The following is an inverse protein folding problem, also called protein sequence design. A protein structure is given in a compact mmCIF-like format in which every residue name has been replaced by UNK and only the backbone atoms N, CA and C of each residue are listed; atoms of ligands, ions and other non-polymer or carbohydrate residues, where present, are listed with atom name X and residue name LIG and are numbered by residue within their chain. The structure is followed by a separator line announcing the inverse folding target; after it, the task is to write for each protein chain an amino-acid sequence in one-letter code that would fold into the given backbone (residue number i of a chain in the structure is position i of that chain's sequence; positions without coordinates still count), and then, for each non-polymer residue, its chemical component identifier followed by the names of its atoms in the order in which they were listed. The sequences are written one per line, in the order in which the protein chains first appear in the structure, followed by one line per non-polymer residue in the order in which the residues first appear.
data_IF_176603103620
#
_entry.id   IF_176603103620
#
_cell.length_a   1.000
_cell.length_b   1.000
_cell.length_c   1.000
_cell.angle_alpha   90.00
_cell.angle_beta   90.00
_cell.angle_gamma   90.00
#
_symmetry.space_group_name_H-M   'P 1'
#
loop_
_entity.id
_entity.type
_entity.pdbx_description
1 polymer ?
#
# COMPACT_ATOMS: atom_id res chain seq x y z
N UNK A 1 -1.14 0.41 86.81
CA UNK A 1 -0.06 0.39 85.67
C UNK A 1 -0.66 -0.95 85.15
N UNK A 2 -0.99 -1.22 84.10
CA UNK A 2 -1.22 -2.51 83.04
C UNK A 2 -0.96 -1.56 81.16
N UNK A 3 0.02 -2.73 81.17
CA UNK A 3 0.87 -2.33 79.79
C UNK A 3 -0.01 -3.53 79.31
N UNK A 4 -0.54 -3.40 77.85
CA UNK A 4 -1.09 -4.30 76.89
C UNK A 4 0.06 -4.41 75.58
N UNK A 5 0.77 -5.83 75.63
CA UNK A 5 1.99 -5.94 74.44
C UNK A 5 0.25 -6.35 73.29
N UNK A 6 0.69 -5.64 72.03
CA UNK A 6 0.08 -6.07 70.68
C UNK A 6 1.32 -6.37 69.86
N UNK A 7 0.80 -7.34 69.77
CA UNK A 7 1.77 -8.21 68.63
C UNK A 7 1.58 -8.08 67.06
N UNK A 8 2.17 -7.25 66.11
CA UNK A 8 1.80 -6.81 64.73
C UNK A 8 2.15 -8.57 63.88
N UNK A 9 1.59 -8.99 63.52
CA UNK A 9 1.83 -10.40 62.65
C UNK A 9 2.20 -9.73 60.41
N UNK A 10 3.73 -9.56 60.82
CA UNK A 10 4.09 -9.04 59.30
C UNK A 10 3.49 -10.38 58.46
N UNK A 11 3.14 -9.62 57.21
CA UNK A 11 2.41 -10.42 55.80
C UNK A 11 3.35 -10.18 54.74
N UNK A 12 4.38 -11.12 54.30
CA UNK A 12 4.80 -11.11 53.43
C UNK A 12 4.14 -11.22 51.99
N UNK A 13 4.10 -10.48 51.10
CA UNK A 13 3.41 -9.97 50.02
C UNK A 13 4.87 -11.28 49.06
N UNK A 14 4.57 -12.07 48.46
CA UNK A 14 5.65 -12.92 47.52
C UNK A 14 5.49 -12.16 46.05
N UNK A 15 6.32 -11.01 46.02
CA UNK A 15 6.14 -10.42 44.39
C UNK A 15 6.88 -11.88 43.52
N UNK A 16 5.84 -12.20 42.63
CA UNK A 16 6.23 -12.99 41.26
C UNK A 16 7.12 -12.16 40.81
N UNK A 17 8.05 -11.99 40.44
CA UNK A 17 8.80 -11.73 39.30
C UNK A 17 8.49 -12.49 38.10
N UNK A 18 7.47 -11.69 37.01
CA UNK A 18 7.27 -11.58 35.59
C UNK A 18 7.93 -11.23 34.75
N UNK A 19 9.06 -12.17 34.35
CA UNK A 19 9.99 -11.72 33.37
C UNK A 19 9.41 -10.95 32.32
N UNK A 20 9.79 -10.23 31.65
CA UNK A 20 9.03 -9.71 30.66
C UNK A 20 9.78 -10.33 29.45
N UNK A 21 8.84 -11.01 28.65
CA UNK A 21 9.04 -11.99 27.38
C UNK A 21 9.62 -10.76 26.18
N UNK A 22 10.90 -10.19 25.98
CA UNK A 22 11.17 -9.96 24.87
C UNK A 22 10.99 -10.46 23.24
N UNK A 23 9.28 -9.82 23.25
CA UNK A 23 8.93 -9.74 22.25
C UNK A 23 9.91 -9.38 21.25
N UNK A 24 10.45 -10.18 19.99
CA UNK A 24 11.20 -9.59 19.33
C UNK A 24 10.48 -8.17 18.13
N UNK A 25 10.76 -6.72 18.66
CA UNK A 25 10.04 -6.14 18.32
C UNK A 25 10.30 -5.56 16.84
N UNK A 26 8.87 -5.95 15.98
CA UNK A 26 9.04 -5.35 14.74
C UNK A 26 9.32 -4.35 14.32
N UNK A 27 10.08 -4.35 12.97
CA UNK A 27 10.35 -2.85 12.74
C UNK A 27 9.85 -2.87 10.54
N UNK A 28 10.43 -1.08 10.57
CA UNK A 28 9.56 -1.72 9.12
C UNK A 28 11.08 -0.95 8.17
N UNK A 29 10.55 -1.50 6.87
CA UNK A 29 11.72 -1.28 6.04
C UNK A 29 11.04 -0.43 4.59
N UNK A 30 11.37 -0.01 3.89
CA UNK A 30 12.11 1.23 4.72
C UNK A 30 11.05 1.87 6.13
N UNK A 31 12.73 2.41 6.94
CA UNK A 31 12.03 3.22 8.20
C UNK A 31 11.01 4.27 8.23
N UNK A 32 11.73 5.17 7.07
CA UNK A 32 10.68 6.06 6.32
C UNK A 32 10.41 6.18 4.86
N UNK A 33 9.28 5.52 4.93
CA UNK A 33 8.56 5.10 3.60
C UNK A 33 8.42 6.30 2.83
N UNK A 34 8.74 6.70 1.51
CA UNK A 34 8.53 7.47 0.54
C UNK A 34 6.95 7.51 0.17
N UNK A 35 6.07 8.07 -0.72
CA UNK A 35 4.75 7.69 -1.05
C UNK A 35 5.18 6.57 -2.12
N UNK A 36 4.53 5.39 -2.03
CA UNK A 36 3.77 4.83 -3.23
C UNK A 36 5.08 3.77 -2.76
N UNK A 37 6.70 3.90 -2.40
CA UNK A 37 7.42 2.74 -1.77
C UNK A 37 7.15 1.74 -1.43
N UNK A 38 7.63 0.33 -1.40
CA UNK A 38 6.87 -0.70 -0.95
C UNK A 38 7.14 -0.80 0.23
N UNK A 39 7.15 -1.04 1.43
CA UNK A 39 6.47 -1.23 2.76
C UNK A 39 6.75 -2.69 3.20
N UNK A 40 7.53 -3.08 3.87
CA UNK A 40 8.18 -4.88 4.67
C UNK A 40 7.84 -4.23 5.87
N UNK A 41 7.27 -5.26 6.33
CA UNK A 41 7.07 -5.62 8.04
C UNK A 41 7.88 -6.41 8.28
N UNK A 42 9.37 -5.99 9.15
CA UNK A 42 10.67 -6.90 9.26
C UNK A 42 10.58 -7.01 10.77
N UNK A 43 10.67 -8.83 10.85
CA UNK A 43 10.05 -9.17 11.75
C UNK A 43 10.96 -10.57 12.01
N UNK A 44 10.81 -10.80 13.39
CA UNK A 44 12.08 -12.19 13.99
C UNK A 44 10.95 -13.33 14.33
N UNK A 45 11.17 -14.53 13.66
CA UNK A 45 10.30 -15.31 13.79
C UNK A 45 10.75 -16.36 14.10
N UNK A 46 10.18 -17.69 15.11
CA UNK A 46 10.77 -19.34 15.27
C UNK A 46 10.35 -19.90 13.88
N UNK A 47 11.90 -20.33 13.09
CA UNK A 47 11.46 -21.13 12.25
C UNK A 47 10.66 -22.52 12.05
N UNK A 48 10.61 -23.00 12.97
CA UNK A 48 9.10 -24.08 13.32
C UNK A 48 7.67 -24.09 13.23
N UNK A 49 7.51 -22.70 14.07
CA UNK A 49 6.28 -21.98 14.36
C UNK A 49 5.89 -21.26 13.83
N UNK A 50 6.70 -20.39 12.75
CA UNK A 50 6.54 -19.45 11.67
C UNK A 50 6.12 -20.14 10.03
N UNK A 51 4.54 -19.75 9.65
CA UNK A 51 4.07 -20.73 8.32
C UNK A 51 4.05 -19.57 7.85
N UNK A 52 4.66 -19.32 6.43
CA UNK A 52 4.60 -17.95 5.56
C UNK A 52 3.40 -18.31 4.55
N UNK A 53 2.69 -19.64 4.04
CA UNK A 53 1.92 -19.51 3.86
C UNK A 53 0.19 -19.23 4.33
N UNK A 54 0.61 -19.03 5.74
CA UNK A 54 -0.75 -18.51 6.77
C UNK A 54 -0.81 -16.98 6.70
N UNK A 55 0.63 -16.25 6.44
CA UNK A 55 0.37 -14.90 6.49
C UNK A 55 -0.83 -14.23 5.80
N UNK A 56 -1.73 -13.26 5.98
CA UNK A 56 -2.57 -12.63 5.36
C UNK A 56 -2.33 -10.94 6.12
N UNK A 57 -1.80 -10.26 5.09
CA UNK A 57 -2.45 -8.81 5.18
C UNK A 57 -3.50 -8.29 4.61
N UNK A 58 -4.53 -7.85 5.69
CA UNK A 58 -5.19 -7.25 5.54
C UNK A 58 -5.65 -5.06 5.46
N UNK A 59 -5.49 -5.01 4.48
CA UNK A 59 -5.42 -3.14 5.01
C UNK A 59 -7.02 -2.69 4.54
N UNK A 60 -7.33 -1.84 5.59
CA UNK A 60 -8.25 -1.38 5.70
C UNK A 60 -8.27 0.40 6.37
N UNK A 61 -7.67 0.96 5.25
CA UNK A 61 -7.73 2.42 4.54
C UNK A 61 -5.98 2.42 5.41
N UNK A 62 -6.02 3.26 6.92
CA UNK A 62 -5.04 3.45 7.87
C UNK A 62 -4.61 2.68 8.54
N UNK A 63 -5.38 1.39 8.96
CA UNK A 63 -5.32 0.12 9.61
C UNK A 63 -4.77 -0.81 8.62
N UNK A 64 -3.60 -1.49 9.24
CA UNK A 64 -2.96 -2.75 8.14
C UNK A 64 -3.22 -3.59 9.28
N UNK A 65 -3.68 -4.88 9.30
CA UNK A 65 -3.54 -6.01 10.15
C UNK A 65 -3.00 -7.51 9.52
N UNK A 66 -1.66 -7.64 10.10
CA UNK A 66 -0.77 -8.86 9.75
C UNK A 66 -1.23 -9.83 10.72
N UNK A 67 -1.79 -11.08 10.05
CA UNK A 67 -2.59 -12.25 10.37
C UNK A 67 -1.85 -13.46 10.35
N UNK A 68 -1.07 -13.89 11.44
CA UNK A 68 -0.11 -15.01 11.16
C UNK A 68 -0.76 -16.11 11.80
N UNK A 69 -1.17 -17.74 11.50
CA UNK A 69 -1.09 -19.07 12.22
C UNK A 69 0.52 -19.54 12.33
N UNK A 70 0.55 -20.07 13.82
CA UNK A 70 1.68 -20.64 14.43
C UNK A 70 1.18 -22.33 13.93
N UNK A 71 2.58 -22.97 13.71
CA UNK A 71 2.51 -24.29 13.63
C UNK A 71 2.97 -24.70 15.03
N UNK A 72 2.19 -26.09 15.28
CA UNK A 72 2.48 -26.42 16.90
C UNK A 72 3.41 -27.31 16.79
N UNK A 73 4.52 -26.72 17.23
CA UNK A 73 5.87 -27.07 17.44
C UNK A 73 6.10 -27.83 18.55
N UNK A 74 6.57 -28.75 18.71
CA UNK A 74 6.77 -29.58 20.14
C UNK A 74 8.62 -29.28 20.55
N UNK A 75 9.66 -28.25 19.71
CA UNK A 75 10.82 -27.79 20.23
C UNK A 75 10.99 -26.17 18.85
N UNK A 76 11.26 -25.28 20.15
CA UNK A 76 11.76 -24.08 19.16
C UNK A 76 12.40 -24.38 18.13
N UNK A 77 12.38 -24.01 16.90
CA UNK A 77 13.13 -23.62 16.12
C UNK A 77 14.32 -22.52 16.10
N UNK A 78 14.96 -22.85 15.24
CA UNK A 78 16.29 -21.19 14.62
C UNK A 78 15.46 -19.92 14.90
N UNK A 79 15.72 -18.60 15.30
CA UNK A 79 15.21 -17.58 15.31
C UNK A 79 15.41 -17.51 13.85
N UNK A 80 14.69 -17.23 13.14
CA UNK A 80 14.85 -16.19 11.62
C UNK A 80 14.56 -14.65 11.73
N UNK A 81 14.81 -13.89 10.20
CA UNK A 81 14.35 -12.74 9.91
C UNK A 81 13.73 -13.02 8.63
N UNK A 82 11.87 -12.51 8.71
CA UNK A 82 11.35 -12.34 7.83
C UNK A 82 10.77 -11.02 7.61
N UNK A 83 10.50 -10.59 5.98
CA UNK A 83 9.88 -9.47 5.88
C UNK A 83 8.48 -9.54 4.77
N UNK A 84 7.70 -9.16 5.67
CA UNK A 84 6.48 -9.21 5.29
C UNK A 84 5.61 -7.96 4.62
N UNK A 85 5.89 -8.18 3.15
CA UNK A 85 4.95 -7.10 2.50
C UNK A 85 3.59 -6.45 2.84
N UNK A 86 3.49 -4.91 3.01
CA UNK A 86 2.44 -4.41 3.44
C UNK A 86 2.03 -4.04 2.54
N UNK A 87 2.39 -3.14 1.53
CA UNK A 87 1.90 -2.47 0.13
C UNK A 87 2.64 -1.17 0.23
N UNK A 88 2.16 -0.62 -1.14
CA UNK A 88 2.88 0.56 -1.28
C UNK A 88 1.70 1.39 -0.76
N UNK A 89 2.09 2.69 -0.22
CA UNK A 89 0.42 3.60 0.70
C UNK A 89 1.08 4.68 0.37
N UNK A 90 -0.04 5.98 0.34
CA UNK A 90 0.34 7.51 0.12
C UNK A 90 0.41 7.95 1.40
N UNK A 91 0.74 9.45 1.41
CA UNK A 91 0.86 10.40 2.24
C UNK A 91 0.03 10.28 3.94
N UNK A 92 0.79 9.58 4.54
CA UNK A 92 -0.51 9.30 5.97
C UNK A 92 0.35 8.61 7.08
N UNK A 93 -0.53 8.42 8.08
CA UNK A 93 0.29 7.62 9.51
C UNK A 93 -0.94 6.58 9.31
N UNK A 94 -0.52 5.57 9.60
CA UNK A 94 -0.37 4.14 9.65
C UNK A 94 -0.63 3.07 10.51
N UNK A 95 -1.45 2.84 11.13
CA UNK A 95 -1.00 1.71 12.59
C UNK A 95 -1.13 0.33 12.11
N UNK A 96 -0.25 -0.41 12.51
CA UNK A 96 -0.04 -1.97 12.12
C UNK A 96 -0.20 -2.72 13.05
N UNK A 97 -1.17 -3.87 13.10
CA UNK A 97 -1.18 -4.97 13.99
C UNK A 97 -0.70 -5.98 13.67
N UNK A 98 -0.12 -6.67 14.05
CA UNK A 98 0.47 -8.20 14.14
C UNK A 98 0.15 -9.18 15.23
N UNK A 99 -1.19 -9.68 14.28
CA UNK A 99 -2.17 -10.55 14.97
C UNK A 99 -1.30 -12.28 15.04
N UNK A 100 -1.31 -12.71 16.30
CA UNK A 100 -1.19 -14.86 15.71
C UNK A 100 -2.30 -15.17 16.65
N UNK A 101 -2.18 -16.53 15.99
CA UNK A 101 -3.27 -17.41 16.16
C UNK A 101 -4.27 -18.15 15.25
N UNK A 102 -5.60 -18.61 15.43
CA UNK A 102 -6.12 -19.17 14.24
C UNK A 102 -6.99 -17.97 13.59
N UNK A 103 -7.06 -18.47 12.56
CA UNK A 103 -8.59 -17.20 11.75
C UNK A 103 -9.95 -16.61 12.71
N UNK A 104 -10.37 -17.90 13.75
CA UNK A 104 -11.41 -17.57 14.06
C UNK A 104 -10.81 -16.95 15.88
N UNK A 105 -9.59 -17.24 15.98
CA UNK A 105 -9.37 -16.75 17.62
C UNK A 105 -7.63 -15.93 17.61
N UNK A 106 -8.12 -14.75 17.22
CA UNK A 106 -6.48 -14.24 16.60
C UNK A 106 -6.11 -13.43 17.57
N UNK A 107 -4.78 -13.34 18.37
CA UNK A 107 -4.71 -12.49 19.13
C UNK A 107 -3.23 -11.13 18.92
N UNK A 108 -3.72 -9.75 19.22
CA UNK A 108 -2.61 -8.94 18.80
C UNK A 108 -1.23 -8.88 19.75
N UNK A 109 -0.09 -9.07 19.21
CA UNK A 109 0.93 -9.88 19.90
C UNK A 109 1.42 -8.28 19.95
N UNK A 110 1.42 -6.96 18.73
CA UNK A 110 2.27 -6.31 19.06
C UNK A 110 1.73 -5.23 18.26
N UNK A 111 1.80 -3.85 18.40
CA UNK A 111 1.27 -2.74 17.59
C UNK A 111 2.08 -1.36 17.22
N UNK A 112 2.12 -1.14 16.19
CA UNK A 112 2.93 -0.45 15.49
C UNK A 112 2.74 0.49 14.80
N UNK A 113 3.52 1.48 14.27
CA UNK A 113 2.73 2.93 13.50
C UNK A 113 4.14 3.46 12.61
N UNK A 114 4.03 3.99 11.05
CA UNK A 114 4.57 3.95 10.36
C UNK A 114 3.94 5.40 9.64
N UNK A 115 4.88 6.29 9.49
CA UNK A 115 4.45 7.70 8.58
C UNK A 115 5.03 7.51 7.09
N UNK A 116 4.07 7.96 5.90
CA UNK A 116 4.62 7.97 4.81
C UNK A 116 4.42 9.60 4.73
N UNK A 117 5.72 10.13 5.06
CA UNK A 117 5.87 11.56 4.96
C UNK A 117 6.16 11.98 3.18
N UNK A 118 5.81 13.19 2.56
CA UNK A 118 5.51 13.61 1.22
C UNK A 118 7.03 13.68 0.95
N UNK A 119 7.45 13.43 0.12
CA UNK A 119 9.07 13.78 -0.30
C UNK A 119 8.87 15.47 -0.26
N UNK A 120 10.03 15.99 0.15
CA UNK A 120 10.01 17.72 0.22
C UNK A 120 10.64 18.14 -1.15
N UNK A 121 9.48 18.52 -1.96
CA UNK A 121 9.84 19.38 -3.08
C UNK A 121 10.80 20.35 -2.51
N UNK A 122 11.82 20.00 -2.78
CA UNK A 122 13.47 20.84 -2.88
C UNK A 122 12.92 21.70 -4.43
N UNK A 123 12.38 23.06 -4.13
CA UNK A 123 12.16 24.15 -5.47
C UNK A 123 13.87 23.94 -6.22
N UNK A 124 13.76 23.18 -7.27
CA UNK A 124 14.50 22.58 -8.18
C UNK A 124 14.62 24.40 -8.71
N UNK A 125 15.21 25.17 -9.18
CA UNK A 125 15.35 25.49 -10.31
C UNK A 125 16.04 25.05 -11.69
N UNK A 126 15.97 24.63 -12.29
CA UNK A 126 14.59 24.44 -13.41
C UNK A 126 13.92 23.07 -12.55
N UNK A 127 12.67 23.06 -12.76
CA UNK A 127 11.53 22.10 -12.39
C UNK A 127 11.96 20.61 -12.94
N UNK A 128 12.35 19.72 -12.19
CA UNK A 128 12.86 18.44 -12.31
C UNK A 128 11.44 18.19 -13.68
N UNK A 129 11.51 17.46 -14.52
CA UNK A 129 11.01 17.25 -15.84
C UNK A 129 10.30 15.65 -15.21
N UNK A 130 11.20 14.88 -14.63
CA UNK A 130 10.05 13.64 -13.78
C UNK A 130 9.90 13.18 -12.35
N UNK A 131 9.10 12.07 -12.57
CA UNK A 131 8.57 11.84 -11.03
C UNK A 131 9.98 11.45 -10.02
N UNK A 132 10.03 11.85 -8.83
CA UNK A 132 10.61 10.85 -7.64
C UNK A 132 10.02 9.61 -7.45
N UNK A 133 8.67 10.04 -6.97
CA UNK A 133 7.62 8.78 -7.03
C UNK A 133 7.04 7.75 -8.15
N UNK A 134 7.30 6.77 -7.59
CA UNK A 134 6.89 5.65 -8.21
C UNK A 134 5.42 5.51 -8.49
N UNK A 135 5.08 5.65 -9.70
CA UNK A 135 3.30 5.53 -9.54
C UNK A 135 2.66 4.14 -9.85
N UNK A 136 3.64 2.97 -10.39
CA UNK A 136 2.97 1.47 -10.38
C UNK A 136 2.50 0.96 -9.60
N UNK A 137 1.35 0.98 -10.03
CA UNK A 137 0.24 -0.13 -9.11
C UNK A 137 -1.27 -0.26 -10.14
N UNK A 138 -2.18 -0.70 -9.55
CA UNK A 138 -3.33 -0.85 -9.75
C UNK A 138 -4.23 0.74 -9.24
N UNK A 139 -5.59 0.87 -10.09
CA UNK A 139 -5.49 2.87 -9.65
C UNK A 139 -7.25 2.16 -10.37
N UNK A 140 -8.15 2.33 -9.46
CA UNK A 140 -9.55 2.77 -10.32
C UNK A 140 -10.68 3.82 -9.55
N UNK A 141 -12.07 3.85 -10.18
CA UNK A 141 -12.64 4.21 -9.74
C UNK A 141 -13.45 3.71 -8.53
N UNK A 142 -13.73 3.87 -7.98
CA UNK A 142 -14.63 3.30 -6.43
C UNK A 142 -16.28 2.74 -7.04
N UNK A 143 -16.63 4.46 -7.64
CA UNK A 143 -18.12 4.61 -7.96
C UNK A 143 -18.09 4.13 -9.58
N UNK A 144 -17.05 3.40 -10.45
CA UNK A 144 -17.21 2.79 -11.83
C UNK A 144 -16.58 1.18 -11.90
N UNK A 145 -17.42 0.29 -11.25
CA UNK A 145 -17.05 -0.82 -10.80
C UNK A 145 -16.58 -1.62 -12.39
N UNK A 146 -15.67 -1.99 -12.77
CA UNK A 146 -14.57 -2.70 -13.86
C UNK A 146 -13.88 -1.41 -14.77
N UNK A 147 -14.23 -0.41 -14.16
CA UNK A 147 -13.28 0.76 -14.64
C UNK A 147 -11.82 1.15 -13.81
N UNK A 148 -10.44 0.85 -14.63
CA UNK A 148 -9.85 1.34 -13.85
C UNK A 148 -8.22 1.21 -14.77
N UNK A 149 -6.76 1.91 -14.20
CA UNK A 149 -5.62 1.86 -14.76
C UNK A 149 -4.65 1.11 -14.09
N UNK A 150 -4.15 -0.05 -14.84
CA UNK A 150 -2.74 -0.49 -14.44
C UNK A 150 -1.72 0.81 -14.94
N UNK A 151 -0.56 0.80 -13.71
CA UNK A 151 0.36 1.99 -14.64
C UNK A 151 1.91 1.07 -13.55
N UNK A 152 2.72 0.84 -15.28
CA UNK A 152 3.91 0.34 -14.67
C UNK A 152 5.09 1.66 -15.11
N UNK A 153 6.09 2.01 -14.08
CA UNK A 153 7.00 2.99 -14.11
C UNK A 153 8.24 2.32 -14.20
N UNK A 154 8.91 2.28 -15.53
CA UNK A 154 10.10 1.73 -15.51
C UNK A 154 11.56 2.36 -14.84
N UNK A 155 12.26 1.17 -14.53
CA UNK A 155 13.61 2.51 -13.56
C UNK A 155 14.39 3.47 -14.63
N UNK A 156 13.93 3.59 -15.69
CA UNK A 156 14.19 4.81 -16.65
C UNK A 156 12.84 6.11 -16.84
N UNK A 157 12.15 5.91 -15.77
CA UNK A 157 11.00 6.62 -16.04
C UNK A 157 10.08 6.59 -16.78
N UNK A 158 10.02 6.11 -17.71
CA UNK A 158 8.92 5.08 -19.27
C UNK A 158 7.90 5.02 -18.41
N UNK A 159 7.05 5.16 -18.50
CA UNK A 159 5.24 5.01 -18.06
C UNK A 159 4.68 3.51 -19.06
N UNK A 160 4.43 2.92 -18.78
CA UNK A 160 2.86 2.24 -20.20
C UNK A 160 1.63 1.69 -19.31
N UNK A 161 0.88 2.25 -19.21
CA UNK A 161 -0.61 1.91 -18.86
C UNK A 161 -1.97 1.33 -19.41
N UNK A 162 -2.31 0.85 -19.11
CA UNK A 162 -3.45 0.02 -19.38
C UNK A 162 -4.99 0.80 -18.86
N UNK A 163 -5.53 1.14 -19.54
CA UNK A 163 -7.01 1.46 -19.24
C UNK A 163 -8.09 1.04 -19.73
N UNK A 164 -8.43 0.06 -18.65
CA UNK A 164 -10.22 -0.39 -18.60
C UNK A 164 -11.31 0.61 -19.18
N UNK A 165 -11.91 0.60 -19.90
CA UNK A 165 -12.92 1.58 -20.12
C UNK A 165 -14.16 0.74 -20.80
N UNK A 166 -15.50 1.71 -21.10
CA UNK A 166 -16.22 1.14 -21.57
C UNK A 166 -16.54 2.08 -22.89
N UNK A 167 -16.84 1.74 -24.30
CA UNK A 167 -17.23 2.34 -25.12
C UNK A 167 -18.82 3.02 -25.12
N UNK A 168 -19.01 4.20 -24.45
CA UNK A 168 -20.35 4.57 -24.15
C UNK A 168 -21.80 4.61 -25.30
N UNK A 169 -22.72 4.35 -24.58
CA UNK A 169 -23.34 4.36 -26.14
C UNK A 169 -24.83 2.86 -25.90
N UNK A 170 -25.52 3.02 -26.65
CA UNK A 170 -26.99 2.04 -26.42
C UNK A 170 -25.97 0.63 -26.24
N UNK A 171 -25.00 -0.05 -27.26
CA UNK A 171 -24.60 -1.02 -27.12
C UNK A 171 -23.29 -1.03 -26.65
N UNK A 172 -23.02 -0.23 -24.93
CA UNK A 172 -21.94 -0.36 -24.35
C UNK A 172 -21.09 -1.59 -23.93
N UNK A 173 -19.95 -1.95 -24.75
CA UNK A 173 -18.82 -2.70 -24.53
C UNK A 173 -18.13 -2.68 -23.59
N UNK A 174 -17.12 -3.40 -23.00
CA UNK A 174 -15.53 -3.33 -22.61
C UNK A 174 -14.44 -2.87 -23.62
N UNK A 175 -13.87 -1.93 -23.54
CA UNK A 175 -12.58 -2.00 -23.97
C UNK A 175 -11.59 -1.11 -23.23
N UNK A 176 -10.06 -1.61 -23.95
CA UNK A 176 -8.86 -1.42 -23.62
C UNK A 176 -8.29 -0.43 -24.21
N UNK A 177 -7.32 0.55 -23.73
CA UNK A 177 -6.42 0.87 -24.11
C UNK A 177 -5.51 1.11 -23.24
N UNK A 178 -4.32 1.30 -24.23
CA UNK A 178 -2.52 1.51 -24.04
C UNK A 178 -2.12 3.08 -23.95
N UNK A 179 -1.99 3.80 -22.73
CA UNK A 179 -0.82 4.47 -23.04
C UNK A 179 0.66 4.06 -23.06
N UNK A 180 1.11 4.01 -24.47
CA UNK A 180 2.55 3.98 -24.74
C UNK A 180 3.40 5.42 -25.80
N UNK A 181 4.06 5.03 -25.20
CA UNK A 181 5.42 6.02 -25.74
C UNK A 181 4.88 7.64 -25.47
N UNK A 182 5.66 8.07 -24.45
CA UNK A 182 5.34 9.06 -23.80
C UNK A 182 6.77 10.18 -23.32
N UNK A 183 6.24 11.32 -22.15
CA UNK A 183 7.28 11.79 -21.77
C UNK A 183 6.49 12.57 -20.78
N UNK A 184 7.48 12.88 -19.42
CA UNK A 184 6.86 13.79 -18.41
C UNK A 184 6.36 14.54 -18.87
N UNK A 185 6.12 15.59 -18.42
CA UNK A 185 5.74 17.21 -18.69
C UNK A 185 5.73 17.87 -17.43
N UNK A 186 5.99 17.14 -16.12
CA UNK A 186 6.09 17.45 -14.88
C UNK A 186 6.70 16.42 -13.99
N UNK A 187 6.64 16.14 -12.94
CA UNK A 187 6.98 15.34 -11.61
C UNK A 187 5.35 14.64 -11.46
N UNK A 188 4.21 14.98 -12.08
CA UNK A 188 3.04 14.71 -11.91
C UNK A 188 2.63 14.46 -12.81
N UNK A 189 2.77 14.69 -13.78
CA UNK A 189 1.83 14.65 -15.56
C UNK A 189 2.68 14.23 -16.93
N UNK A 190 2.17 13.14 -17.06
CA UNK A 190 2.83 12.16 -18.64
C UNK A 190 1.52 12.02 -19.27
N UNK A 191 2.49 12.60 -20.79
CA UNK A 191 1.72 12.67 -21.66
C UNK A 191 2.15 11.56 -22.77
N UNK A 192 1.69 10.87 -23.21
CA UNK A 192 1.31 9.95 -24.24
C UNK A 192 0.19 9.47 -25.36
N UNK A 193 0.39 8.31 -26.49
CA UNK A 193 -0.41 8.28 -27.16
C UNK A 193 -1.06 7.10 -26.36
N UNK A 194 -2.32 6.95 -26.67
CA UNK A 194 -3.51 5.55 -26.80
C UNK A 194 -3.68 5.31 -27.85
N UNK A 195 -3.09 3.99 -27.26
CA UNK A 195 -3.31 2.69 -28.68
C UNK A 195 -4.38 1.85 -28.70
N UNK A 196 -5.33 1.56 -28.96
CA UNK A 196 -6.20 0.40 -28.91
C UNK A 196 -6.23 -0.47 -29.83
N UNK A 197 -5.31 -1.68 -28.93
CA UNK A 197 -5.41 -2.90 -29.89
C UNK A 197 -6.83 -4.06 -30.62
N UNK A 198 -6.95 -4.36 -31.78
CA UNK A 198 -7.62 -5.37 -31.68
C UNK A 198 -7.26 -6.38 -32.77
N UNK A 199 -7.38 -7.91 -32.48
CA UNK A 199 -6.87 -8.92 -33.71
C UNK A 199 -5.71 -8.90 -33.28
N UNK A 200 -5.42 -8.44 -34.62
CA UNK A 200 -3.67 -8.73 -35.24
C UNK A 200 -3.03 -7.03 -34.60
N UNK A 201 -1.91 -7.29 -34.38
CA UNK A 201 -0.77 -6.26 -34.43
C UNK A 201 -1.08 -5.36 -35.04
N UNK A 202 -1.45 -5.49 -36.54
CA UNK A 202 -1.04 -4.53 -37.36
C UNK A 202 -2.37 -3.52 -37.38
N UNK A 203 -3.65 -4.56 -36.68
CA UNK A 203 -5.36 -3.67 -37.22
C UNK A 203 -4.83 -3.01 -35.27
N UNK A 204 -4.00 -2.23 -34.74
CA UNK A 204 -3.71 -1.22 -33.91
C UNK A 204 -4.35 -0.59 -34.30
N UNK A 205 -5.13 0.63 -33.22
CA UNK A 205 -5.59 1.84 -33.83
C UNK A 205 -4.96 3.39 -32.65
N UNK A 206 -4.56 3.88 -33.27
CA UNK A 206 -4.06 5.26 -32.56
C UNK A 206 -5.02 6.13 -32.31
N UNK A 207 -5.19 6.46 -31.13
CA UNK A 207 -6.61 7.31 -30.92
C UNK A 207 -5.52 8.64 -30.21
N UNK A 208 -4.78 8.69 -30.74
CA UNK A 208 -4.49 10.68 -30.06
C UNK A 208 -3.72 10.36 -29.04
N UNK A 209 -3.18 11.61 -28.58
CA UNK A 209 -2.67 11.67 -27.29
C UNK A 209 -3.68 11.92 -25.66
N UNK A 210 -3.07 11.23 -24.80
CA UNK A 210 -3.77 11.26 -23.39
C UNK A 210 -2.52 11.31 -22.02
N UNK A 211 -3.25 12.17 -21.40
CA UNK A 211 -2.43 12.62 -20.12
C UNK A 211 -2.81 11.84 -18.54
N UNK A 212 -1.84 11.26 -17.97
CA UNK A 212 -2.38 10.65 -16.79
C UNK A 212 -1.50 11.80 -15.58
N UNK A 213 -2.41 12.56 -15.01
CA UNK A 213 -2.41 13.71 -13.87
C UNK A 213 -2.16 13.18 -12.78
N UNK A 214 -1.17 13.15 -11.93
CA UNK A 214 -1.53 12.75 -10.34
C UNK A 214 -1.70 14.29 -9.90
N UNK A 215 -1.93 14.13 -8.95
CA UNK A 215 -2.43 15.07 -7.59
C UNK A 215 -1.08 14.88 -6.53
N UNK A 216 0.01 15.09 -6.62
CA UNK A 216 1.01 14.70 -5.69
C UNK A 216 1.27 16.48 -4.86
N UNK A 217 1.28 16.74 -3.44
CA UNK A 217 1.08 15.49 -3.02
C UNK A 217 -0.64 15.40 -2.64
N UNK A 218 -0.75 14.10 -2.08
CA UNK A 218 -2.70 14.17 -1.12
C UNK A 218 -2.52 15.28 -0.17
N UNK A 219 -3.66 16.17 -0.20
CA UNK A 219 -3.87 17.24 1.13
C UNK A 219 -3.91 16.03 2.15
N UNK A 220 -3.22 16.27 3.25
CA UNK A 220 -2.63 15.97 4.51
C UNK A 220 -4.09 15.61 5.08
N UNK A 221 -3.92 14.38 5.51
CA UNK A 221 -5.60 13.64 6.04
C UNK A 221 -5.99 13.13 5.38
N UNK A 222 -6.20 12.72 3.34
CA UNK A 222 -7.02 12.34 2.22
C UNK A 222 -7.58 10.81 3.45
N UNK A 223 -9.09 11.15 3.35
CA UNK A 223 -9.58 9.85 3.49
C UNK A 223 -9.57 8.80 2.58
N UNK A 224 -9.98 7.06 2.75
CA UNK A 224 -9.43 6.22 1.98
C UNK A 224 -10.87 6.61 0.74
N UNK A 225 -10.59 6.36 -0.39
CA UNK A 225 -11.09 6.48 -1.27
C UNK A 225 -10.95 8.71 -2.13
N UNK A 226 -10.21 8.83 -1.33
CA UNK A 226 -9.83 10.38 -2.01
C UNK A 226 -9.45 10.47 -3.19
N UNK A 227 -9.73 11.04 -4.15
CA UNK A 227 -9.33 11.04 -5.60
C UNK A 227 -8.04 11.29 -5.77
N UNK A 228 -7.29 10.70 -6.47
CA UNK A 228 -5.75 10.89 -6.46
C UNK A 228 -5.00 11.44 -7.86
N UNK A 229 -5.85 11.19 -8.76
CA UNK A 229 -5.22 11.76 -9.91
C UNK A 229 -6.14 11.55 -11.21
N UNK A 230 -6.03 12.21 -11.86
CA UNK A 230 -7.08 12.10 -13.26
C UNK A 230 -6.22 11.53 -14.37
N UNK A 231 -6.88 11.01 -15.09
CA UNK A 231 -6.79 9.96 -16.21
C UNK A 231 -7.80 10.48 -17.47
N UNK A 232 -6.96 11.25 -18.22
CA UNK A 232 -8.06 11.89 -19.52
C UNK A 232 -7.05 11.45 -20.41
N UNK A 233 -8.02 10.47 -21.33
CA UNK A 233 -7.89 9.74 -22.78
C UNK A 233 -8.84 10.13 -23.37
N UNK A 234 -8.88 9.59 -25.25
CA UNK A 234 -9.45 9.55 -25.73
C UNK A 234 -9.94 8.42 -26.09
N UNK A 235 -11.50 8.04 -26.63
CA UNK A 235 -12.10 6.85 -26.52
C UNK A 235 -12.37 6.91 -28.52
N UNK A 236 -12.50 5.55 -28.80
CA UNK A 236 -12.36 5.19 -30.07
C UNK A 236 -13.50 5.91 -31.41
N UNK A 237 -14.53 6.63 -30.20
CA UNK A 237 -15.15 7.27 -31.24
C UNK A 237 -15.19 8.63 -31.27
N UNK A 238 -13.62 9.04 -30.73
CA UNK A 238 -12.82 10.51 -31.02
C UNK A 238 -13.51 11.62 -29.38
N UNK A 239 -14.36 10.86 -28.61
CA UNK A 239 -14.11 11.46 -27.57
C UNK A 239 -13.55 11.61 -26.67
N UNK A 240 -13.06 12.13 -25.78
CA UNK A 240 -12.10 13.05 -24.75
C UNK A 240 -12.99 12.40 -22.95
N UNK A 241 -12.39 11.81 -22.37
CA UNK A 241 -12.63 11.24 -21.05
C UNK A 241 -11.91 11.25 -19.76
N UNK A 242 -12.10 12.55 -19.05
CA UNK A 242 -11.33 12.96 -17.63
C UNK A 242 -12.00 11.59 -16.48
N UNK A 243 -11.11 10.52 -15.93
CA UNK A 243 -12.02 10.21 -14.65
C UNK A 243 -11.09 10.18 -13.48
N UNK A 244 -11.49 10.50 -12.29
CA UNK A 244 -10.76 10.24 -11.19
C UNK A 244 -10.30 8.96 -10.51
N UNK A 245 -9.35 8.62 -10.17
CA UNK A 245 -9.02 7.75 -9.44
C UNK A 245 -8.33 7.80 -8.25
N UNK A 246 -8.58 6.55 -7.79
CA UNK A 246 -7.86 5.66 -6.35
C UNK A 246 -6.82 4.73 -6.49
N UNK A 247 -5.91 4.26 -5.98
CA UNK A 247 -5.11 3.19 -5.89
C UNK A 247 -5.70 2.24 -5.17
N UNK A 248 -6.06 1.05 -5.86
CA UNK A 248 -6.38 0.03 -5.77
C UNK A 248 -5.61 -0.82 -3.95
N UNK A 249 -6.02 -0.93 -2.66
CA UNK A 249 -5.45 -1.01 -1.81
C UNK A 249 -5.21 -2.43 -2.23
#
# INVERSE_FOLDING_TARGET
MSFVKSLAAGMAVAASLIAPQAGAASTFFPTAPLPFELVNLRTTVDSCAFNPDTVQVVNTGTAIQVRMRDNNCLVPGTPKQVDIRLGAFPVGLYSVEVAQGSFENVVVTERLQFSVIPRSTIFVAPPIPFPLTDYTGAWWNPSQPGWGVLIHQSPLDAVFAAVFDYVEGPNAAPTWVTLQSGRWKSASTWEGRTIRTTGNPVTAQDLGEAYLQFDVPPPEGAAPGTKWAIVTHRLPNGSTVGRYITRMP
#
